data_IF_552714969456
#
_entry.id   IF_552714969456
#
_cell.length_a   1.000
_cell.length_b   1.000
_cell.length_c   1.000
_cell.angle_alpha   90.00
_cell.angle_beta   90.00
_cell.angle_gamma   90.00
#
_symmetry.space_group_name_H-M   'P 1'
#
loop_
_entity.id
_entity.type
_entity.pdbx_description
1 polymer ?
#
# COMPACT_ATOMS: atom_id res chain seq x y z
N UNK A 1 12.10 8.19 9.47
CA UNK A 1 10.19 7.16 9.78
C UNK A 1 10.57 5.78 9.37
N UNK A 2 11.66 6.12 8.24
CA UNK A 2 11.61 4.38 7.43
C UNK A 2 12.67 3.93 7.91
N UNK A 3 13.74 4.58 8.71
CA UNK A 3 15.12 3.53 9.13
C UNK A 3 14.59 3.17 10.81
N UNK A 4 13.91 4.43 11.44
CA UNK A 4 13.91 4.67 12.60
C UNK A 4 12.50 4.14 12.97
N UNK A 5 11.44 3.93 12.87
CA UNK A 5 10.04 2.84 13.15
C UNK A 5 9.66 2.06 12.08
N UNK A 6 9.31 2.45 10.23
CA UNK A 6 8.82 1.45 9.50
C UNK A 6 10.07 -0.35 9.54
N UNK A 7 10.90 0.22 9.12
CA UNK A 7 11.71 -1.23 9.23
C UNK A 7 11.53 -2.20 10.83
N UNK A 8 12.06 -0.93 11.71
CA UNK A 8 11.90 -1.53 13.40
C UNK A 8 10.73 -2.61 13.16
N UNK A 9 9.46 -1.89 13.11
CA UNK A 9 8.30 -2.71 13.58
C UNK A 9 8.41 -3.94 12.46
N UNK A 10 8.90 -3.99 11.36
CA UNK A 10 9.04 -5.71 10.63
C UNK A 10 10.18 -6.62 11.07
N UNK A 11 10.82 -6.32 11.96
CA UNK A 11 11.68 -7.23 13.01
C UNK A 11 11.16 -8.40 13.37
N UNK A 12 9.76 -8.36 13.38
CA UNK A 12 8.74 -9.98 13.89
C UNK A 12 8.51 -10.62 12.14
N UNK A 13 8.54 -10.35 11.53
CA UNK A 13 8.33 -10.67 10.24
C UNK A 13 9.43 -11.14 9.44
N UNK A 14 9.87 -12.10 8.44
CA UNK A 14 10.42 -12.03 7.53
C UNK A 14 10.50 -11.16 6.69
N UNK A 15 11.18 -10.10 6.83
CA UNK A 15 11.45 -9.22 5.52
C UNK A 15 12.03 -9.78 4.24
N UNK A 16 12.61 -10.79 3.87
CA UNK A 16 13.12 -11.88 2.82
C UNK A 16 12.00 -12.39 2.06
N UNK A 17 10.92 -12.60 2.79
CA UNK A 17 9.64 -13.19 2.23
C UNK A 17 8.11 -12.37 1.80
N UNK A 18 8.54 -10.65 2.50
CA UNK A 18 8.01 -9.62 1.92
C UNK A 18 7.97 -8.80 0.67
N UNK A 19 7.01 -8.24 -0.02
CA UNK A 19 6.78 -7.62 -0.61
C UNK A 19 6.12 -6.34 -0.32
N UNK A 20 7.38 -4.77 -0.59
CA UNK A 20 7.26 -3.92 -0.62
C UNK A 20 6.14 -3.09 -1.41
N UNK A 21 4.92 -2.57 -1.56
CA UNK A 21 4.62 -1.48 -2.55
C UNK A 21 4.22 -0.48 -2.26
N UNK A 22 4.50 0.59 -3.13
CA UNK A 22 4.65 1.87 -2.81
C UNK A 22 3.82 2.69 -3.96
N UNK A 23 3.06 3.87 -3.87
CA UNK A 23 2.44 4.28 -5.43
C UNK A 23 3.74 5.53 -5.66
N UNK A 24 2.95 5.80 -6.99
CA UNK A 24 4.15 7.03 -7.73
C UNK A 24 4.05 8.05 -7.05
N UNK A 25 3.55 8.72 -6.37
CA UNK A 25 3.87 10.39 -5.99
C UNK A 25 5.04 10.55 -5.77
N UNK A 26 5.01 11.98 -6.08
CA UNK A 26 6.48 12.88 -6.25
C UNK A 26 7.10 12.09 -4.93
N UNK A 27 6.64 12.70 -3.61
CA UNK A 27 7.23 12.99 -2.06
C UNK A 27 7.32 11.62 -1.74
N UNK A 28 7.17 10.27 -2.66
CA UNK A 28 7.36 9.00 -1.76
C UNK A 28 8.69 8.48 -2.96
N UNK A 29 8.44 8.90 -4.04
CA UNK A 29 9.72 8.43 -5.01
C UNK A 29 11.28 9.46 -4.94
N UNK A 30 11.66 9.85 -3.79
CA UNK A 30 13.12 10.38 -3.40
C UNK A 30 13.83 9.09 -3.80
N UNK A 31 14.66 9.47 -4.27
CA UNK A 31 16.35 8.87 -4.69
C UNK A 31 16.90 7.95 -3.47
N UNK A 32 16.83 8.98 -2.53
CA UNK A 32 17.60 8.43 -1.20
C UNK A 32 16.32 7.19 -0.47
N UNK A 33 15.52 7.63 -0.62
CA UNK A 33 14.22 7.17 -0.08
C UNK A 33 14.06 5.16 -0.73
N UNK A 34 14.12 5.27 -2.06
CA UNK A 34 13.82 3.98 -3.27
C UNK A 34 15.33 3.44 -2.73
N UNK A 35 16.62 3.73 -2.65
CA UNK A 35 17.65 3.50 -2.66
C UNK A 35 18.05 2.50 -1.24
N UNK A 36 17.32 3.37 -0.11
CA UNK A 36 17.22 2.43 1.10
C UNK A 36 16.41 1.54 1.24
N UNK A 37 14.86 1.44 0.36
CA UNK A 37 14.46 0.25 0.47
C UNK A 37 14.63 -0.79 -0.59
N UNK A 38 15.01 -0.48 -1.56
CA UNK A 38 15.90 -1.60 -1.97
C UNK A 38 17.02 -2.37 -1.84
N UNK A 39 17.69 -1.41 -0.57
CA UNK A 39 18.60 -2.55 0.64
C UNK A 39 18.05 -3.46 1.41
N UNK A 40 16.46 -2.93 1.41
CA UNK A 40 15.85 -4.03 2.46
C UNK A 40 14.87 -4.90 1.93
N UNK A 41 14.50 -4.70 0.79
CA UNK A 41 12.87 -5.62 0.05
C UNK A 41 13.91 -5.90 -1.24
N UNK A 42 15.21 -5.60 -1.47
CA UNK A 42 15.76 -6.04 -3.39
C UNK A 42 15.09 -5.93 -4.23
N UNK A 43 14.62 -7.12 -4.99
CA UNK A 43 14.18 -6.97 -6.39
C UNK A 43 12.44 -6.77 -6.08
N UNK A 44 11.75 -6.79 -4.67
CA UNK A 44 10.45 -7.38 -4.11
C UNK A 44 9.90 -5.65 -3.72
N UNK A 45 10.54 -5.11 -4.31
CA UNK A 45 9.83 -3.43 -4.27
C UNK A 45 9.01 -3.47 -5.67
N UNK A 46 8.15 -2.68 -5.47
CA UNK A 46 6.87 -1.89 -6.14
C UNK A 46 6.81 -0.48 -6.40
N UNK A 47 7.04 0.17 -7.10
CA UNK A 47 7.44 1.38 -6.88
C UNK A 47 7.96 1.91 -8.43
N UNK A 48 7.77 3.51 -8.23
CA UNK A 48 7.83 4.38 -9.54
C UNK A 48 9.37 3.77 -10.00
N UNK A 49 9.98 4.21 -9.15
CA UNK A 49 11.73 4.09 -9.42
C UNK A 49 12.03 2.46 -8.82
N UNK A 50 11.86 1.61 -8.65
CA UNK A 50 11.50 0.46 -7.90
C UNK A 50 12.22 -0.68 -9.01
N UNK A 51 12.13 -1.85 -8.61
CA UNK A 51 13.35 -3.16 -9.56
C UNK A 51 11.44 -3.46 -10.90
N UNK A 52 10.27 -3.48 -9.87
CA UNK A 52 9.31 -3.73 -10.24
C UNK A 52 8.14 -1.88 -10.84
N UNK A 53 7.57 -1.60 -11.58
CA UNK A 53 7.44 -0.50 -12.10
C UNK A 53 6.08 -0.22 -11.40
N UNK A 54 6.11 0.87 -10.85
CA UNK A 54 4.15 0.91 -10.40
C UNK A 54 3.66 1.84 -11.55
N UNK A 55 2.92 1.91 -12.22
CA UNK A 55 2.32 3.04 -13.53
C UNK A 55 2.35 4.45 -12.56
N UNK A 56 2.71 5.17 -13.13
CA UNK A 56 2.36 6.85 -13.00
C UNK A 56 0.26 6.89 -13.12
N UNK A 57 0.04 7.73 -11.88
CA UNK A 57 -0.84 7.92 -11.71
C UNK A 57 -2.18 7.03 -11.13
N UNK A 58 -1.66 5.79 -10.43
CA UNK A 58 -2.19 4.35 -10.62
C UNK A 58 -2.68 4.48 -8.67
N UNK A 59 -2.62 5.68 -7.91
CA UNK A 59 -3.28 5.48 -6.43
C UNK A 59 -4.20 5.14 -6.41
N UNK A 60 -5.06 4.97 -7.32
CA UNK A 60 -6.48 4.12 -7.08
C UNK A 60 -6.11 2.62 -7.01
N UNK A 61 -4.86 2.52 -7.75
CA UNK A 61 -4.97 0.72 -7.56
C UNK A 61 -4.25 -0.23 -6.42
N UNK A 62 -3.94 0.86 -5.57
CA UNK A 62 -3.19 0.21 -4.38
C UNK A 62 -4.92 -0.34 -3.16
N UNK A 63 -4.31 -1.59 -2.86
CA UNK A 63 -5.50 -1.93 -1.77
C UNK A 63 -5.80 -1.20 -0.54
N UNK A 64 -4.82 -0.10 -0.19
CA UNK A 64 -5.13 0.60 0.84
C UNK A 64 -5.70 1.81 0.24
N UNK A 65 -5.82 2.17 -0.65
CA UNK A 65 -7.22 3.16 -1.26
C UNK A 65 -7.95 2.93 -1.39
N UNK A 66 -8.20 1.82 -2.59
CA UNK A 66 -9.23 1.30 -2.86
C UNK A 66 -10.50 0.58 -1.94
N UNK A 67 -9.79 0.37 -0.81
CA UNK A 67 -10.90 -0.62 0.17
C UNK A 67 -10.19 -0.40 1.41
N UNK A 68 -9.45 -0.21 2.21
CA UNK A 68 -8.93 0.25 3.68
C UNK A 68 -9.52 1.05 3.97
N UNK A 69 -8.89 2.51 2.91
CA UNK A 69 -8.95 4.06 3.49
C UNK A 69 -10.57 4.16 3.42
N UNK A 70 -10.91 3.83 2.31
CA UNK A 70 -13.12 4.16 2.30
C UNK A 70 -13.39 3.51 3.62
N UNK A 71 -13.19 2.40 3.62
CA UNK A 71 -14.35 1.89 5.01
C UNK A 71 -13.47 2.48 6.09
N UNK A 72 -12.08 2.19 6.68
CA UNK A 72 -11.70 2.96 7.67
C UNK A 72 -12.73 4.62 7.99
N UNK A 73 -12.22 5.66 6.42
CA UNK A 73 -12.61 6.54 6.88
C UNK A 73 -14.41 6.68 6.99
N UNK A 74 -15.32 5.56 6.62
CA UNK A 74 -16.63 5.37 6.85
C UNK A 74 -16.92 5.05 8.27
N UNK A 75 -16.45 4.26 9.02
CA UNK A 75 -16.41 4.13 10.53
C UNK A 75 -15.81 5.08 11.41
N UNK A 76 -14.65 5.49 11.30
CA UNK A 76 -13.79 7.14 12.03
C UNK A 76 -14.93 8.18 12.19
N UNK A 77 -15.50 8.78 11.11
CA UNK A 77 -16.32 9.86 11.14
C UNK A 77 -17.89 9.24 11.41
N UNK A 78 -18.18 8.01 11.43
CA UNK A 78 -19.39 7.77 11.97
C UNK A 78 -20.05 8.70 13.21
N UNK A 79 -19.14 8.86 14.09
CA UNK A 79 -19.48 9.50 15.61
C UNK A 79 -19.25 10.83 15.05
N UNK A 80 -19.14 11.31 14.37
CA UNK A 80 -18.24 12.90 13.98
C UNK A 80 -17.93 13.41 15.08
N UNK A 81 -16.51 12.77 15.15
CA UNK A 81 -15.23 13.39 16.53
C UNK A 81 -15.54 15.11 15.51
N UNK A 82 -15.50 16.12 16.72
CA UNK A 82 -15.61 17.09 17.29
C UNK A 82 -13.88 17.63 17.78
N UNK A 83 -12.98 16.77 18.04
CA UNK A 83 -11.91 16.80 18.54
C UNK A 83 -10.55 16.07 17.69
N UNK A 84 -9.21 16.47 17.53
CA UNK A 84 -8.63 15.77 17.58
C UNK A 84 -8.17 14.28 18.30
N UNK A 85 -8.04 14.47 19.33
CA UNK A 85 -8.04 13.53 20.50
C UNK A 85 -9.43 12.52 20.32
N UNK A 86 -10.37 12.67 19.95
CA UNK A 86 -11.67 11.69 19.32
C UNK A 86 -11.14 11.21 17.99
N UNK A 87 -10.83 12.26 17.18
CA UNK A 87 -10.45 11.36 15.31
C UNK A 87 -9.44 10.07 15.98
N UNK A 88 -8.18 10.32 16.77
CA UNK A 88 -7.07 9.81 16.90
C UNK A 88 -7.54 8.82 17.33
N UNK A 89 -8.37 8.65 18.90
CA UNK A 89 -8.85 7.20 19.30
C UNK A 89 -9.86 6.34 18.18
N UNK A 90 -10.66 7.18 17.87
CA UNK A 90 -11.23 6.49 16.71
C UNK A 90 -10.86 5.51 15.60
N UNK A 91 -9.58 6.56 14.61
CA UNK A 91 -8.49 6.04 14.23
C UNK A 91 -7.96 4.68 14.86
N UNK A 92 -7.78 4.98 15.84
CA UNK A 92 -6.95 3.58 16.58
C UNK A 92 -7.84 2.46 16.93
N UNK A 93 -9.38 2.79 17.24
CA UNK A 93 -10.07 1.49 17.64
C UNK A 93 -10.56 0.79 16.08
N UNK A 94 -10.83 1.86 15.17
CA UNK A 94 -11.53 0.98 13.99
C UNK A 94 -10.02 0.07 13.29
N UNK A 95 -8.90 0.80 13.14
CA UNK A 95 -7.69 -0.06 12.60
C UNK A 95 -7.76 -1.62 13.57
N UNK A 96 -7.85 -1.17 14.86
CA UNK A 96 -7.43 -2.45 15.63
C UNK A 96 -8.59 -3.63 15.66
N UNK A 97 -9.75 -3.23 15.23
CA UNK A 97 -11.01 -4.25 14.67
C UNK A 97 -10.51 -4.64 13.75
N UNK A 98 -9.85 -4.69 12.39
CA UNK A 98 -10.28 -4.81 11.20
C UNK A 98 -9.44 -6.22 11.47
N UNK A 99 -10.67 -7.10 10.99
CA UNK A 99 -10.23 -8.61 11.04
C UNK A 99 -9.40 -8.81 9.52
N UNK A 100 -8.33 -10.19 9.97
CA UNK A 100 -7.48 -10.15 8.53
C UNK A 100 -8.25 -10.95 7.86
N UNK A 101 -9.47 -11.51 7.98
CA UNK A 101 -9.82 -11.90 7.13
C UNK A 101 -10.80 -10.97 5.89
N UNK A 102 -10.96 -9.75 6.23
CA UNK A 102 -11.43 -8.87 5.56
C UNK A 102 -10.62 -8.55 4.49
N UNK A 103 -8.85 -8.38 5.02
CA UNK A 103 -8.10 -7.96 3.91
C UNK A 103 -7.76 -9.03 3.12
N UNK A 104 -7.75 -10.48 3.56
CA UNK A 104 -8.26 -11.98 2.44
C UNK A 104 -8.82 -11.55 1.23
N UNK A 105 -9.72 -11.06 1.40
CA UNK A 105 -11.41 -11.66 0.78
C UNK A 105 -11.04 -10.36 -1.08
N UNK A 106 -10.18 -9.94 -0.73
CA UNK A 106 -9.80 -8.83 -1.98
C UNK A 106 -8.35 -8.75 -2.78
N UNK A 107 -7.35 -10.25 -1.70
CA UNK A 107 -6.18 -10.06 -2.52
C UNK A 107 -6.69 -11.41 -3.36
N UNK A 108 -7.50 -11.79 -3.76
CA UNK A 108 -8.19 -13.07 -5.04
C UNK A 108 -8.77 -11.76 -5.74
N UNK A 109 -8.73 -10.70 -6.12
CA UNK A 109 -8.49 -9.99 -7.00
C UNK A 109 -7.57 -9.95 -7.71
N UNK A 110 -6.98 -10.94 -8.05
CA UNK A 110 -6.20 -11.28 -9.41
C UNK A 110 -5.60 -9.97 -9.49
N UNK A 111 -4.51 -9.38 -9.58
CA UNK A 111 -3.40 -8.99 -10.05
C UNK A 111 -3.72 -9.51 -11.41
N UNK A 112 -4.91 -9.56 -11.99
CA UNK A 112 -4.95 -10.27 -13.69
C UNK A 112 -4.88 -8.81 -14.81
N UNK A 113 -3.98 -7.75 -14.02
CA UNK A 113 -3.79 -6.71 -14.87
C UNK A 113 -2.48 -7.20 -16.22
N UNK A 114 -3.59 -7.98 -17.12
CA UNK A 114 -2.89 -8.91 -17.91
C UNK A 114 -1.36 -9.15 -17.97
N UNK A 115 -1.12 -10.60 -17.88
CA UNK A 115 -0.01 -11.25 -18.24
C UNK A 115 -0.10 -11.46 -19.75
N UNK A 116 -0.28 -10.62 -21.04
CA UNK A 116 -0.18 -11.10 -22.23
C UNK A 116 1.05 -12.07 -22.44
N UNK A 117 1.03 -13.03 -23.16
CA UNK A 117 1.96 -13.53 -23.35
C UNK A 117 3.34 -13.19 -23.81
N UNK A 118 3.40 -12.31 -24.64
CA UNK A 118 4.19 -11.31 -25.11
C UNK A 118 5.10 -10.72 -24.28
N UNK A 119 4.44 -10.11 -23.24
CA UNK A 119 5.06 -8.89 -23.02
C UNK A 119 4.79 -8.95 -21.24
N UNK A 120 5.23 -9.86 -20.26
CA UNK A 120 4.77 -9.99 -19.00
C UNK A 120 5.51 -8.72 -17.79
N UNK A 121 5.69 -7.54 -18.58
CA UNK A 121 6.19 -6.48 -17.50
C UNK A 121 5.26 -5.08 -17.73
N UNK A 122 4.07 -5.43 -18.23
CA UNK A 122 3.51 -4.34 -18.71
C UNK A 122 2.39 -4.33 -18.10
N UNK A 123 2.00 -3.49 -16.99
CA UNK A 123 1.01 -2.55 -16.49
C UNK A 123 -0.24 -2.44 -17.44
N UNK A 124 -1.49 -2.62 -17.57
CA UNK A 124 -2.43 -1.92 -18.42
C UNK A 124 -3.43 -1.63 -17.64
N UNK A 125 -3.86 -0.06 -17.54
CA UNK A 125 -4.97 0.57 -16.97
C UNK A 125 -5.93 0.42 -17.93
N UNK A 126 -6.81 -0.44 -18.22
CA UNK A 126 -7.74 0.02 -19.33
C UNK A 126 -8.85 0.65 -18.67
N UNK A 127 -8.86 2.21 -18.72
CA UNK A 127 -9.80 3.07 -18.49
C UNK A 127 -10.94 2.74 -19.10
N UNK A 128 -12.27 1.98 -18.24
CA UNK A 128 -13.45 1.65 -19.12
C UNK A 128 -14.10 2.89 -18.39
N UNK A 129 -15.08 3.90 -19.17
CA UNK A 129 -15.93 4.88 -18.92
C UNK A 129 -16.85 5.07 -17.98
#
# INVERSE_FOLDING_TARGET
>A
MITNFFIPELNNHDVHELWFQQDGVTCHTARATIDLLKDTFGDRLISRFGPVNWPPRSCDLTPLDYLLWGYVKSLVYADKPQTLDHLEDNIRRVIADIRPQMLESHQKLDVQIGLHPSQPWQFYARNHI
#
